data_IF_090031703609
#
_entry.id   IF_090031703609
#
_cell.length_a   1.000
_cell.length_b   1.000
_cell.length_c   1.000
_cell.angle_alpha   90.00
_cell.angle_beta   90.00
_cell.angle_gamma   90.00
#
_symmetry.space_group_name_H-M   'P 1'
#
loop_
_entity.id
_entity.type
_entity.pdbx_description
1 polymer ?
#
# COMPACT_ATOMS: atom_id res chain seq x y z
N UNK A 1 3.60 -0.83 -36.17
CA UNK A 1 3.78 -1.58 -34.52
C UNK A 1 2.14 -1.04 -34.61
N UNK A 2 2.08 -2.70 -34.22
CA UNK A 2 0.61 -2.54 -33.94
C UNK A 2 -0.59 -1.91 -32.59
N UNK A 3 -1.19 -1.87 -33.56
CA UNK A 3 -2.19 -0.42 -32.32
C UNK A 3 -2.95 -1.41 -31.47
N UNK A 4 -2.60 -1.46 -30.66
CA UNK A 4 -3.42 -2.22 -29.32
C UNK A 4 -4.38 -1.88 -29.59
N UNK A 5 -5.28 -2.39 -29.44
CA UNK A 5 -7.47 -2.13 -29.21
C UNK A 5 -7.48 -2.35 -27.96
N UNK A 6 -8.74 -1.51 -27.80
CA UNK A 6 -9.43 -1.74 -26.56
C UNK A 6 -9.57 -3.23 -25.88
N UNK A 7 -10.15 -3.50 -27.29
CA UNK A 7 -11.04 -5.07 -27.39
C UNK A 7 -9.69 -6.20 -26.33
N UNK A 8 -8.63 -6.01 -27.40
CA UNK A 8 -7.33 -7.09 -26.74
C UNK A 8 -7.43 -6.75 -25.23
N UNK A 9 -7.23 -5.53 -24.96
CA UNK A 9 -6.87 -4.94 -23.17
C UNK A 9 -7.81 -5.70 -22.86
N UNK A 10 -9.50 -5.81 -22.88
CA UNK A 10 -10.36 -6.20 -22.32
C UNK A 10 -10.47 -7.18 -22.09
N UNK A 11 -9.87 -8.68 -23.37
CA UNK A 11 -9.88 -10.05 -23.39
C UNK A 11 -8.58 -10.55 -22.34
N UNK A 12 -7.81 -9.48 -22.45
CA UNK A 12 -6.08 -9.37 -21.46
C UNK A 12 -6.98 -10.13 -19.39
N UNK A 13 -7.75 -8.82 -19.82
CA UNK A 13 -8.62 -8.93 -18.69
C UNK A 13 -8.92 -9.54 -17.59
N UNK A 14 -9.64 -10.82 -18.83
CA UNK A 14 -10.01 -12.34 -18.21
C UNK A 14 -9.19 -13.67 -17.88
N UNK A 15 -7.91 -12.92 -17.63
CA UNK A 15 -6.75 -14.35 -17.54
C UNK A 15 -6.29 -14.13 -16.48
N UNK A 16 -6.22 -12.45 -15.65
CA UNK A 16 -5.83 -12.53 -14.53
C UNK A 16 -6.49 -12.55 -13.14
N UNK A 17 -6.39 -13.84 -12.08
CA UNK A 17 -7.20 -14.05 -10.84
C UNK A 17 -7.40 -12.80 -10.36
N UNK A 18 -8.56 -12.01 -9.76
CA UNK A 18 -8.66 -10.87 -9.35
C UNK A 18 -8.82 -11.19 -7.77
N UNK A 19 -8.93 -12.04 -7.16
CA UNK A 19 -9.43 -12.39 -5.51
C UNK A 19 -7.66 -11.97 -4.92
N UNK A 20 -6.55 -11.77 -5.05
CA UNK A 20 -5.69 -11.90 -3.98
C UNK A 20 -5.08 -10.64 -3.50
N UNK A 21 -5.63 -9.37 -4.08
CA UNK A 21 -4.30 -8.37 -3.80
C UNK A 21 -5.75 -7.12 -3.72
N UNK A 22 -6.30 -7.17 -4.49
CA UNK A 22 -7.34 -5.85 -5.06
C UNK A 22 -8.50 -5.31 -4.09
N UNK A 23 -8.51 -6.21 -3.40
CA UNK A 23 -10.11 -6.40 -2.89
C UNK A 23 -11.11 -6.01 -3.46
N UNK A 24 -12.53 -5.98 -2.93
CA UNK A 24 -14.01 -5.26 -3.57
C UNK A 24 -13.99 -4.15 -4.26
N UNK A 25 -13.31 -3.24 -3.76
CA UNK A 25 -13.26 -1.96 -3.91
C UNK A 25 -12.46 -1.85 -5.62
N UNK A 26 -10.75 -2.22 -5.32
CA UNK A 26 -10.37 -2.20 -6.35
C UNK A 26 -11.16 -2.76 -7.69
N UNK A 27 -11.35 -4.28 -7.33
CA UNK A 27 -12.19 -5.00 -8.38
C UNK A 27 -13.21 -4.64 -9.47
N UNK A 28 -14.55 -3.82 -8.49
CA UNK A 28 -15.52 -3.18 -8.72
C UNK A 28 -15.57 -1.72 -9.47
N UNK A 29 -14.86 -0.90 -8.72
CA UNK A 29 -14.73 0.62 -8.95
C UNK A 29 -13.97 0.76 -9.44
N UNK A 30 -12.59 0.46 -9.49
CA UNK A 30 -11.43 1.03 -9.92
C UNK A 30 -10.73 0.57 -11.27
N UNK A 31 -11.04 -0.71 -11.48
CA UNK A 31 -10.44 -1.68 -12.67
C UNK A 31 -11.44 -0.87 -13.88
N UNK A 32 -12.64 -0.82 -13.78
CA UNK A 32 -13.37 -0.42 -15.23
C UNK A 32 -12.62 0.97 -15.23
N UNK A 33 -11.95 2.20 -14.19
CA UNK A 33 -11.35 2.88 -15.02
C UNK A 33 -9.54 3.04 -15.49
N UNK A 34 -9.12 2.31 -14.12
CA UNK A 34 -7.52 1.48 -14.91
C UNK A 34 -7.64 1.19 -16.24
N UNK A 35 -8.24 0.60 -16.77
CA UNK A 35 -7.97 -0.46 -18.39
C UNK A 35 -7.95 1.00 -19.43
N UNK A 36 -9.00 2.29 -19.19
CA UNK A 36 -9.33 3.07 -19.80
C UNK A 36 -7.55 3.76 -19.62
N UNK A 37 -6.98 4.31 -18.78
CA UNK A 37 -6.01 4.88 -18.53
C UNK A 37 -4.78 3.57 -18.85
N UNK A 38 -4.48 2.28 -18.95
CA UNK A 38 -3.62 1.47 -19.18
C UNK A 38 -3.41 1.49 -20.69
N UNK A 39 -4.67 1.63 -21.22
CA UNK A 39 -5.02 1.74 -23.12
C UNK A 39 -4.26 3.04 -23.56
N UNK A 40 -4.90 4.25 -22.63
CA UNK A 40 -4.09 5.69 -23.15
C UNK A 40 -1.99 5.73 -22.64
N UNK A 41 -1.99 4.67 -21.50
CA UNK A 41 -0.65 4.57 -21.56
C UNK A 41 0.21 3.83 -22.10
N UNK A 42 -0.39 2.63 -22.54
CA UNK A 42 0.02 1.89 -23.58
C UNK A 42 0.16 2.54 -25.15
N UNK A 43 -0.47 3.54 -25.35
CA UNK A 43 -0.83 4.43 -26.55
C UNK A 43 0.67 5.24 -26.47
N UNK A 44 0.64 5.70 -25.03
CA UNK A 44 1.47 6.72 -24.95
C UNK A 44 3.02 6.40 -24.84
N UNK A 45 3.48 4.95 -24.90
CA UNK A 45 4.23 4.69 -24.84
C UNK A 45 5.02 4.74 -23.08
N UNK A 46 4.05 4.97 -22.29
CA UNK A 46 4.53 5.05 -21.02
C UNK A 46 5.21 4.04 -20.66
N UNK A 47 6.36 3.40 -19.78
CA UNK A 47 7.09 2.30 -19.04
C UNK A 47 6.00 2.28 -17.64
N UNK A 48 5.99 0.90 -16.78
CA UNK A 48 5.23 1.18 -15.53
C UNK A 48 6.01 1.76 -14.74
N UNK A 49 6.88 1.63 -14.63
CA UNK A 49 7.71 2.74 -13.62
C UNK A 49 7.53 4.05 -13.78
N UNK A 50 7.58 4.94 -14.97
CA UNK A 50 6.75 6.23 -15.44
C UNK A 50 5.49 6.23 -14.85
N UNK A 51 4.08 5.30 -14.88
CA UNK A 51 3.22 4.78 -14.24
C UNK A 51 2.94 5.12 -12.71
N UNK A 52 3.93 4.38 -12.41
CA UNK A 52 4.54 4.76 -10.19
C UNK A 52 4.49 6.03 -10.57
N UNK A 53 5.29 6.50 -11.15
CA UNK A 53 5.95 8.08 -10.49
C UNK A 53 5.11 8.76 -10.79
N UNK A 54 3.78 8.96 -11.77
CA UNK A 54 2.58 9.29 -11.75
C UNK A 54 1.81 9.25 -10.65
N UNK A 55 1.55 8.17 -10.04
CA UNK A 55 1.09 7.78 -8.58
C UNK A 55 1.32 8.75 -7.53
N UNK A 56 2.81 8.63 -7.52
CA UNK A 56 3.50 8.99 -6.55
C UNK A 56 3.34 10.31 -6.62
N UNK A 57 3.32 11.44 -7.64
CA UNK A 57 3.64 12.64 -7.77
C UNK A 57 1.65 12.93 -7.34
N UNK A 58 1.08 12.22 -8.13
CA UNK A 58 -0.69 12.21 -7.84
C UNK A 58 -0.77 12.70 -6.22
N UNK A 59 -0.65 11.52 -5.65
CA UNK A 59 -0.51 11.19 -4.69
C UNK A 59 -0.47 12.36 -3.30
N UNK A 60 1.21 13.09 -3.88
CA UNK A 60 1.65 13.95 -3.30
C UNK A 60 1.19 15.26 -3.02
N UNK A 61 0.64 15.59 -4.71
CA UNK A 61 -0.17 16.58 -4.39
C UNK A 61 -1.81 16.68 -4.55
N UNK A 62 -2.26 15.66 -4.10
CA UNK A 62 -3.32 15.49 -3.21
C UNK A 62 -3.49 15.61 -2.20
N UNK A 63 -2.05 15.22 -1.44
CA UNK A 63 -2.12 15.82 0.52
C UNK A 63 -1.70 17.06 0.52
N UNK A 64 -0.94 17.59 -0.88
CA UNK A 64 -0.66 18.95 -0.71
C UNK A 64 -2.23 20.18 -0.78
N UNK A 65 -2.46 19.50 -1.54
CA UNK A 65 -4.41 20.06 -2.12
C UNK A 65 -4.84 20.52 -1.13
N UNK A 66 -5.16 18.86 -0.07
CA UNK A 66 -5.69 18.38 1.27
C UNK A 66 -5.46 19.73 2.37
N UNK A 67 -4.19 20.16 2.67
CA UNK A 67 -3.81 21.07 3.09
C UNK A 67 -4.32 22.64 2.97
N UNK A 68 -4.29 22.61 1.77
CA UNK A 68 -5.62 23.97 1.34
C UNK A 68 -6.97 24.54 1.82
N UNK A 69 -6.95 25.33 2.88
CA UNK A 69 -7.91 25.42 3.45
C UNK A 69 -9.90 25.95 2.62
N UNK A 70 -9.90 25.51 1.38
CA UNK A 70 -10.63 25.62 0.84
C UNK A 70 -11.35 24.49 -0.08
N UNK A 71 -12.89 24.84 -0.33
CA UNK A 71 -13.35 23.33 -1.09
C UNK A 71 -12.97 22.90 -1.82
N UNK A 72 -12.19 23.90 -2.74
CA UNK A 72 -11.30 23.83 -4.12
C UNK A 72 -9.89 22.74 -3.74
N UNK A 73 -9.43 23.18 -2.70
CA UNK A 73 -8.54 22.30 -2.32
C UNK A 73 -8.76 20.77 -1.94
N UNK A 74 -9.92 21.15 -0.98
CA UNK A 74 -10.53 19.31 -0.79
C UNK A 74 -10.57 18.88 -1.42
N UNK A 75 -11.37 19.29 -2.43
CA UNK A 75 -12.18 18.33 -3.87
C UNK A 75 -10.83 18.15 -4.90
N UNK A 76 -10.18 18.86 -5.22
CA UNK A 76 -8.66 19.05 -5.76
C UNK A 76 -7.71 17.70 -5.04
N UNK A 77 -7.69 17.26 -3.53
CA UNK A 77 -7.06 16.72 -2.81
C UNK A 77 -8.10 15.19 -3.15
N UNK A 78 -8.79 14.91 -2.89
CA UNK A 78 -9.44 14.09 -3.44
C UNK A 78 -9.29 13.04 -4.40
N UNK A 79 -9.87 14.25 -5.85
CA UNK A 79 -9.66 13.49 -6.97
C UNK A 79 -8.23 13.09 -7.00
N UNK A 80 -6.85 13.87 -6.78
CA UNK A 80 -5.72 13.73 -7.10
C UNK A 80 -5.22 12.46 -6.05
N UNK A 81 -5.82 11.89 -4.74
CA UNK A 81 -5.32 10.83 -4.18
C UNK A 81 -6.36 9.93 -4.88
N UNK A 82 -7.64 9.93 -5.14
CA UNK A 82 -7.99 8.47 -5.76
C UNK A 82 -7.23 8.49 -7.13
N UNK A 83 -7.08 8.96 -7.71
CA UNK A 83 -6.33 8.89 -9.14
C UNK A 83 -4.98 8.40 -9.05
N UNK A 84 -4.21 8.99 -7.95
CA UNK A 84 -3.05 8.19 -7.78
C UNK A 84 -3.24 6.51 -7.40
N UNK A 85 -4.69 6.19 -6.89
CA UNK A 85 -4.63 4.85 -6.56
C UNK A 85 -5.03 4.33 -8.12
N UNK A 86 -5.90 4.71 -8.97
CA UNK A 86 -5.96 4.37 -9.87
C UNK A 86 -4.49 4.28 -10.68
N UNK A 87 -3.56 5.03 -10.82
CA UNK A 87 -2.18 4.79 -11.26
C UNK A 87 -1.64 3.76 -10.61
N UNK A 88 -2.08 3.32 -9.66
CA UNK A 88 -1.70 1.88 -8.90
C UNK A 88 -1.89 1.08 -9.55
N UNK A 89 -2.71 0.68 -10.25
CA UNK A 89 -3.76 0.24 -10.88
C UNK A 89 -3.42 0.24 -11.88
N UNK A 90 -3.01 0.38 -12.96
CA UNK A 90 -2.33 0.97 -14.32
C UNK A 90 -0.90 0.62 -14.33
N UNK A 91 0.01 0.58 -13.31
CA UNK A 91 1.07 0.62 -13.96
C UNK A 91 1.62 -0.93 -13.50
N UNK A 92 0.51 -1.80 -12.51
CA UNK A 92 0.50 -3.13 -12.82
C UNK A 92 0.27 -3.87 -13.87
N UNK A 93 -1.13 -3.41 -14.58
CA UNK A 93 -1.87 -3.93 -15.50
C UNK A 93 -0.98 -3.07 -16.62
N UNK A 94 -0.13 -2.34 -17.01
CA UNK A 94 0.98 -1.72 -17.93
C UNK A 94 2.39 -2.80 -17.92
N UNK A 95 2.54 -3.28 -16.69
CA UNK A 95 4.15 -3.87 -16.47
C UNK A 95 3.20 -5.79 -16.87
N UNK A 96 2.07 -5.92 -16.55
CA UNK A 96 1.42 -6.99 -17.07
C UNK A 96 1.31 -7.41 -18.64
N UNK A 97 0.88 -6.63 -19.09
CA UNK A 97 0.51 -6.65 -20.45
C UNK A 97 1.73 -6.58 -21.41
N UNK A 98 2.65 -5.60 -20.91
CA UNK A 98 4.12 -5.63 -21.69
C UNK A 98 5.10 -6.13 -21.08
N UNK A 99 4.72 -7.30 -20.41
CA UNK A 99 5.81 -8.64 -19.78
C UNK A 99 6.92 -7.45 -19.05
N UNK A 100 6.61 -6.50 -18.78
CA UNK A 100 7.96 -5.97 -17.81
C UNK A 100 8.14 -5.94 -16.42
N UNK A 101 7.59 -6.76 -15.77
CA UNK A 101 7.54 -6.81 -14.31
C UNK A 101 8.65 -6.96 -13.61
N UNK A 102 9.35 -6.08 -12.48
CA UNK A 102 10.90 -6.05 -12.56
C UNK A 102 10.90 -6.03 -10.91
N UNK A 103 11.74 -5.96 -10.42
CA UNK A 103 11.70 -6.35 -8.77
C UNK A 103 12.48 -4.53 -8.74
N UNK A 104 12.68 -3.91 -9.41
CA UNK A 104 12.98 -2.09 -9.24
C UNK A 104 11.90 -1.44 -9.41
N UNK A 105 10.95 -2.16 -10.17
CA UNK A 105 9.18 -1.67 -10.20
C UNK A 105 8.10 -2.23 -9.11
N UNK A 106 8.89 -3.36 -8.14
CA UNK A 106 8.35 -3.63 -7.22
C UNK A 106 8.24 -2.70 -5.99
N UNK A 107 9.91 -2.45 -5.85
CA UNK A 107 10.48 -1.75 -4.98
C UNK A 107 10.54 0.00 -5.07
N UNK A 108 10.48 0.55 -6.56
CA UNK A 108 9.36 1.58 -6.61
C UNK A 108 8.27 2.22 -5.94
N UNK A 109 7.07 1.26 -6.41
CA UNK A 109 5.59 0.99 -5.73
C UNK A 109 6.01 0.88 -4.42
N UNK A 110 6.56 0.10 -3.79
CA UNK A 110 6.42 0.40 -2.46
C UNK A 110 6.84 1.43 -1.66
N UNK A 111 8.64 1.80 -2.24
CA UNK A 111 8.49 3.36 -1.64
C UNK A 111 7.29 4.44 -2.29
N UNK A 112 6.82 4.06 -3.36
CA UNK A 112 5.61 4.76 -3.45
C UNK A 112 4.48 5.41 -2.50
N UNK A 113 4.12 4.07 -2.07
CA UNK A 113 3.12 4.06 -0.83
C UNK A 113 3.17 4.34 0.48
N UNK A 114 5.05 4.03 0.36
CA UNK A 114 5.31 4.44 1.63
C UNK A 114 5.39 6.24 2.13
N UNK A 115 5.74 6.63 0.63
CA UNK A 115 5.57 8.27 0.39
C UNK A 115 4.09 8.88 0.91
N UNK A 116 3.33 8.37 0.07
CA UNK A 116 1.87 8.81 -0.41
C UNK A 116 1.40 8.81 1.26
N UNK A 117 1.00 7.54 1.83
CA UNK A 117 0.12 7.02 2.49
C UNK A 117 0.41 8.42 3.92
N UNK A 118 1.81 8.43 4.27
CA UNK A 118 2.18 9.50 5.36
C UNK A 118 1.52 10.91 4.85
N UNK A 119 2.03 11.44 3.48
CA UNK A 119 1.96 12.76 3.06
C UNK A 119 0.48 13.10 3.09
N UNK A 120 -0.43 12.11 3.13
CA UNK A 120 -1.90 12.32 3.37
C UNK A 120 -2.34 12.46 4.33
N UNK A 121 -2.17 11.54 5.40
CA UNK A 121 -2.56 12.31 7.28
C UNK A 121 -1.88 13.59 7.27
N UNK A 122 -0.54 13.61 6.87
CA UNK A 122 -0.07 14.94 7.34
C UNK A 122 -0.76 16.25 6.51
N UNK A 123 -1.18 16.20 5.41
CA UNK A 123 -1.79 17.27 4.41
C UNK A 123 -3.33 17.07 5.15
N UNK A 124 -3.77 16.00 5.58
CA UNK A 124 -5.32 16.14 6.52
C UNK A 124 -4.68 16.64 7.75
N UNK A 125 -3.68 16.34 8.54
CA UNK A 125 -3.90 17.35 9.58
C UNK A 125 -3.60 18.95 9.66
N UNK A 126 -2.61 19.57 8.93
CA UNK A 126 -2.79 20.93 8.42
C UNK A 126 -3.53 21.18 7.86
N UNK A 127 -4.87 20.44 6.70
CA UNK A 127 -5.78 21.28 6.71
C UNK A 127 -6.88 21.30 7.07
N UNK A 128 -6.91 20.69 8.28
CA UNK A 128 -8.02 20.28 9.49
C UNK A 128 -7.59 21.97 10.26
N UNK A 129 -5.89 21.99 10.54
CA UNK A 129 -5.63 22.66 11.87
C UNK A 129 -6.06 24.37 10.96
N UNK A 130 -6.39 24.73 9.45
CA UNK A 130 -6.17 26.23 9.20
C UNK A 130 -7.76 26.41 8.71
N UNK A 131 -8.53 24.67 9.37
CA UNK A 131 -10.16 25.17 9.26
C UNK A 131 -10.44 25.40 10.60
N UNK A 132 -9.69 24.86 11.51
CA UNK A 132 -10.52 24.67 13.10
C UNK A 132 -9.84 25.23 13.95
N UNK A 133 -8.53 25.62 13.67
CA UNK A 133 -7.62 26.49 14.50
C UNK A 133 -6.85 25.21 15.37
N UNK A 134 -7.20 23.91 15.81
CA UNK A 134 -6.79 22.88 16.61
C UNK A 134 -4.94 22.48 16.20
N UNK A 135 -4.06 22.77 16.38
CA UNK A 135 -2.83 22.57 16.42
C UNK A 135 -2.98 20.88 16.67
N UNK A 136 -3.33 19.99 17.43
CA UNK A 136 -3.33 18.64 17.86
C UNK A 136 -3.93 18.00 16.04
N UNK A 137 -4.66 18.23 15.41
CA UNK A 137 -4.83 18.11 14.40
C UNK A 137 -3.68 17.45 13.22
N UNK A 138 -2.25 18.57 13.95
CA UNK A 138 -1.32 18.30 12.86
C UNK A 138 -0.47 17.09 13.76
N UNK A 139 -0.42 17.14 14.82
CA UNK A 139 0.32 16.00 16.10
C UNK A 139 -0.66 14.87 15.68
N UNK A 140 -1.54 14.68 15.39
CA UNK A 140 -2.52 13.59 15.23
C UNK A 140 -2.61 12.87 13.72
N UNK A 141 -1.79 13.94 12.72
CA UNK A 141 -2.03 13.50 11.38
C UNK A 141 -0.34 12.94 11.14
N UNK A 142 0.53 13.49 12.16
CA UNK A 142 1.94 13.63 11.87
C UNK A 142 2.25 11.98 12.75
N UNK A 143 1.40 11.66 13.84
CA UNK A 143 1.37 9.79 14.23
C UNK A 143 0.55 9.44 13.68
N UNK A 144 -0.22 9.59 12.82
CA UNK A 144 -1.09 8.18 11.95
C UNK A 144 -0.34 8.39 10.73
N UNK A 145 0.79 9.42 10.01
CA UNK A 145 0.98 8.96 9.42
C UNK A 145 2.57 8.16 9.52
N UNK A 146 3.73 8.90 10.50
CA UNK A 146 4.82 7.78 10.89
C UNK A 146 4.38 6.53 11.12
N UNK A 147 3.22 6.37 11.77
CA UNK A 147 2.68 4.92 12.62
C UNK A 147 1.87 4.00 11.40
N UNK A 148 1.69 4.32 10.50
CA UNK A 148 1.34 3.99 9.30
C UNK A 148 2.60 3.59 8.38
N UNK A 149 4.06 3.77 8.39
CA UNK A 149 4.75 3.52 7.89
C UNK A 149 5.19 1.78 7.80
N UNK A 150 5.67 0.98 7.02
CA UNK A 150 5.72 -0.29 6.91
C UNK A 150 6.95 -0.22 8.00
N UNK A 151 7.54 0.25 8.60
CA UNK A 151 9.21 0.27 9.05
C UNK A 151 9.21 -1.27 9.47
N UNK A 152 8.78 -2.15 10.46
CA UNK A 152 9.15 -3.45 10.74
C UNK A 152 8.94 -4.31 10.12
N UNK A 153 8.49 -4.45 8.87
CA UNK A 153 8.87 -5.18 7.57
C UNK A 153 10.05 -5.00 6.88
N UNK A 154 10.26 -3.40 6.68
CA UNK A 154 11.81 -2.71 6.22
C UNK A 154 12.85 -3.30 6.90
N UNK A 155 12.71 -3.02 8.23
CA UNK A 155 13.64 -3.57 9.27
C UNK A 155 13.69 -5.43 9.00
N UNK A 156 12.77 -5.68 8.83
CA UNK A 156 13.15 -7.46 9.15
C UNK A 156 13.48 -7.78 7.86
N UNK A 157 13.30 -7.28 6.64
CA UNK A 157 13.60 -7.30 5.51
C UNK A 157 15.21 -7.00 5.05
N UNK A 158 15.91 -5.97 5.81
CA UNK A 158 17.26 -5.18 5.99
C UNK A 158 18.04 -6.56 7.06
N UNK A 159 17.71 -6.91 8.00
CA UNK A 159 18.13 -7.67 8.96
C UNK A 159 18.24 -9.15 8.56
N UNK A 160 17.55 -9.60 7.75
CA UNK A 160 17.69 -10.64 6.68
C UNK A 160 18.12 -10.58 5.73
N UNK A 161 18.54 -9.57 5.01
CA UNK A 161 19.37 -9.57 4.19
C UNK A 161 20.91 -9.50 4.29
N UNK A 162 20.81 -8.90 5.99
CA UNK A 162 22.48 -9.10 6.62
C UNK A 162 22.58 -10.20 6.81
N UNK A 163 21.92 -10.69 7.34
CA UNK A 163 22.01 -12.37 7.65
C UNK A 163 22.35 -13.11 6.92
N UNK A 164 21.52 -12.80 5.56
CA UNK A 164 21.91 -13.62 4.42
C UNK A 164 23.21 -13.49 4.00
N UNK A 165 23.75 -12.06 3.75
CA UNK A 165 25.07 -11.85 3.32
C UNK A 165 26.45 -11.89 4.19
N UNK A 166 26.30 -12.06 5.65
CA UNK A 166 27.67 -12.21 6.18
C UNK A 166 27.17 -13.89 6.54
N UNK A 167 25.80 -14.58 6.06
CA UNK A 167 26.29 -16.32 6.39
C UNK A 167 26.83 -17.05 4.62
N UNK A 168 26.54 -15.62 3.53
CA UNK A 168 26.55 -16.56 2.48
C UNK A 168 28.36 -16.56 1.89
N UNK A 169 29.28 -15.79 2.99
CA UNK A 169 30.56 -16.16 2.86
C UNK A 169 31.08 -17.35 3.57
N UNK A 170 30.38 -17.68 4.78
CA UNK A 170 30.94 -19.01 5.29
C UNK A 170 30.32 -20.42 4.52
N UNK A 171 29.28 -19.92 3.19
CA UNK A 171 28.59 -21.47 3.04
C UNK A 171 29.05 -21.75 1.45
N UNK A 172 29.97 -21.34 0.73
CA UNK A 172 30.45 -21.55 -0.25
C UNK A 172 31.33 -23.42 -0.10
N UNK A 173 31.77 -23.75 0.93
CA UNK A 173 32.11 -24.96 1.07
C UNK A 173 30.89 -25.83 1.66
N UNK A 174 29.98 -25.93 2.15
CA UNK A 174 28.98 -27.13 2.09
C UNK A 174 28.18 -27.32 1.08
N UNK A 175 27.29 -26.51 0.68
CA UNK A 175 26.62 -27.10 -0.53
C UNK A 175 27.08 -28.08 -0.93
N UNK A 176 28.63 -28.91 -1.05
CA UNK A 176 28.69 -30.52 -1.62
C UNK A 176 28.46 -31.81 -1.26
N UNK A 177 27.66 -31.82 -0.27
CA UNK A 177 27.64 -33.09 0.31
C UNK A 177 26.16 -33.62 0.49
N UNK A 178 25.08 -33.13 0.23
CA UNK A 178 23.79 -33.37 0.55
C UNK A 178 22.67 -34.23 -0.09
N UNK A 179 22.21 -35.38 -0.07
CA UNK A 179 21.53 -35.98 -0.33
C UNK A 179 20.20 -36.35 0.20
N UNK A 180 19.22 -36.22 -0.33
CA UNK A 180 17.55 -36.35 0.02
C UNK A 180 17.20 -36.31 1.23
N UNK A 181 15.87 -35.85 1.76
CA UNK A 181 14.35 -36.84 2.06
C UNK A 181 13.11 -36.09 2.22
N UNK A 182 12.10 -35.94 1.77
CA UNK A 182 10.94 -35.04 1.62
C UNK A 182 10.37 -34.52 2.78
N UNK A 183 9.54 -33.38 2.87
CA UNK A 183 8.09 -32.91 4.05
C UNK A 183 7.31 -32.32 2.87
N UNK A 184 6.23 -33.25 3.39
CA UNK A 184 4.58 -32.79 2.41
C UNK A 184 4.44 -31.58 3.59
N UNK A 185 3.49 -30.65 3.23
CA UNK A 185 2.71 -29.67 3.24
C UNK A 185 3.09 -28.78 4.47
N UNK A 186 3.36 -27.32 3.17
CA UNK A 186 4.10 -26.19 3.90
C UNK A 186 2.70 -24.96 3.23
N UNK A 187 1.52 -25.16 3.21
CA UNK A 187 0.94 -23.49 3.36
C UNK A 187 -0.75 -24.18 2.85
N UNK A 188 -1.23 -24.53 4.02
CA UNK A 188 -3.03 -24.31 3.48
C UNK A 188 -3.19 -23.76 5.46
N UNK A 189 -3.23 -22.40 5.17
CA UNK A 189 -4.44 -21.53 6.17
C UNK A 189 -5.23 -20.59 5.47
N UNK A 190 -6.50 -21.08 4.49
CA UNK A 190 -7.02 -20.14 3.81
C UNK A 190 -8.03 -19.86 4.64
N UNK A 191 -8.76 -18.36 4.69
CA UNK A 191 -9.14 -17.38 5.20
C UNK A 191 -10.55 -18.17 6.40
N UNK A 192 -10.28 -17.72 7.41
CA UNK A 192 -11.48 -17.89 8.46
C UNK A 192 -11.67 -16.43 8.79
N UNK A 193 -12.77 -15.78 8.26
CA UNK A 193 -12.84 -13.93 8.28
C UNK A 193 -13.54 -13.92 10.05
N UNK A 194 -12.68 -13.39 10.57
CA UNK A 194 -12.51 -13.29 11.80
C UNK A 194 -13.27 -11.66 12.23
N UNK A 195 -14.11 -11.41 13.01
CA UNK A 195 -14.59 -10.06 12.51
C UNK A 195 -13.58 -9.12 13.34
N UNK A 196 -12.35 -9.50 14.47
CA UNK A 196 -11.75 -8.52 14.74
C UNK A 196 -10.55 -8.64 13.21
N UNK A 197 -10.53 -8.86 12.20
CA UNK A 197 -9.57 -8.86 11.00
C UNK A 197 -10.32 -8.00 10.02
N UNK A 198 -11.20 -7.89 9.90
CA UNK A 198 -11.77 -7.25 9.46
C UNK A 198 -11.85 -5.64 9.83
N UNK A 199 -11.86 -5.48 10.91
CA UNK A 199 -12.16 -4.13 12.37
C UNK A 199 -10.51 -3.79 11.66
N UNK A 200 -9.80 -4.58 11.68
CA UNK A 200 -8.20 -4.28 11.37
C UNK A 200 -8.22 -3.79 9.49
N UNK A 201 -8.93 -4.18 8.95
CA UNK A 201 -8.96 -4.16 7.64
C UNK A 201 -9.33 -2.36 6.98
N UNK A 202 -9.92 -1.84 8.19
CA UNK A 202 -10.02 -0.27 8.20
C UNK A 202 -8.90 0.33 8.02
N UNK A 203 -7.65 -0.22 9.02
CA UNK A 203 -6.61 -0.13 9.01
C UNK A 203 -5.53 0.00 8.05
N UNK A 204 -5.98 -0.56 6.61
CA UNK A 204 -5.15 -1.13 5.84
C UNK A 204 -5.76 0.08 4.10
N UNK A 205 -4.44 0.28 3.64
CA UNK A 205 -4.79 0.95 2.55
C UNK A 205 -5.25 -0.09 1.42
N UNK A 206 -6.50 0.50 0.74
CA UNK A 206 -7.15 1.51 -0.01
C UNK A 206 -8.24 1.99 1.36
N UNK A 207 -8.48 1.23 2.47
CA UNK A 207 -9.84 1.36 3.09
C UNK A 207 -9.79 2.93 3.81
N UNK A 208 -8.40 3.00 4.19
CA UNK A 208 -8.19 4.40 4.91
C UNK A 208 -8.65 5.80 4.42
N UNK A 209 -7.83 5.75 2.74
CA UNK A 209 -7.46 6.62 2.44
C UNK A 209 -9.52 6.97 1.56
N UNK A 210 -9.86 5.83 1.37
CA UNK A 210 -11.24 5.94 1.28
C UNK A 210 -12.31 6.70 1.77
N UNK A 211 -12.04 6.22 3.33
CA UNK A 211 -12.56 6.50 4.91
C UNK A 211 -12.14 8.25 4.36
N UNK A 212 -11.10 8.32 4.61
CA UNK A 212 -10.72 9.82 4.53
C UNK A 212 -11.35 10.72 3.83
N UNK A 213 -11.61 10.03 2.33
CA UNK A 213 -12.08 10.89 0.95
C UNK A 213 -13.71 11.33 1.37
N UNK A 214 -14.54 9.77 2.20
CA UNK A 214 -15.85 10.60 2.37
C UNK A 214 -16.32 11.69 3.56
N UNK A 215 -14.89 11.49 4.58
CA UNK A 215 -14.98 11.96 5.78
C UNK A 215 -14.68 13.68 5.58
N UNK A 216 -13.87 13.73 4.20
CA UNK A 216 -13.73 15.18 3.53
C UNK A 216 -14.90 15.27 2.78
N UNK A 217 -15.53 14.95 1.66
CA UNK A 217 -16.31 15.13 1.56
C UNK A 217 -17.73 15.42 2.56
N UNK A 218 -17.55 15.44 3.56
CA UNK A 218 -18.87 15.31 4.55
C UNK A 218 -18.29 16.71 5.25
N UNK A 219 -17.41 17.06 5.29
CA UNK A 219 -16.57 18.01 5.99
C UNK A 219 -16.73 19.22 4.88
N UNK A 220 -17.18 19.04 3.87
CA UNK A 220 -17.15 19.76 2.72
C UNK A 220 -18.93 21.00 2.78
N UNK A 221 -18.96 19.90 3.37
CA UNK A 221 -21.06 19.57 3.16
C UNK A 221 -21.49 20.60 4.79
N UNK A 222 -20.63 20.19 5.46
CA UNK A 222 -20.95 20.24 7.48
C UNK A 222 -20.49 21.00 7.64
N UNK A 223 -20.53 22.56 8.02
CA UNK A 223 -19.92 23.18 8.60
C UNK A 223 -19.38 22.69 10.24
N UNK A 224 -17.92 23.42 10.49
CA UNK A 224 -17.94 23.13 11.35
C UNK A 224 -18.65 23.25 12.58
N UNK A 225 -18.38 22.34 13.79
CA UNK A 225 -18.98 22.46 15.00
C UNK A 225 -18.73 23.18 16.16
N UNK A 226 -19.02 24.27 16.71
CA UNK A 226 -18.59 24.30 18.34
C UNK A 226 -18.65 23.75 19.57
N UNK A 227 -17.39 23.44 20.27
CA UNK A 227 -17.48 22.69 21.13
C UNK A 227 -16.86 23.58 22.28
N UNK A 228 -17.09 23.28 23.55
CA UNK A 228 -16.18 24.26 24.66
C UNK A 228 -15.30 25.23 23.83
N UNK A 229 -16.00 26.25 23.21
CA UNK A 229 -15.10 27.40 22.57
C UNK A 229 -14.49 27.19 21.59
N UNK A 230 -14.38 25.45 21.27
CA UNK A 230 -13.14 25.27 19.76
C UNK A 230 -13.75 24.93 18.61
N UNK A 231 -14.00 25.05 17.47
CA UNK A 231 -14.30 24.39 16.45
C UNK A 231 -13.80 23.15 16.25
N UNK A 232 -14.64 22.33 15.92
CA UNK A 232 -14.22 21.07 15.51
C UNK A 232 -14.78 20.17 13.40
N UNK A 233 -14.32 19.29 13.50
CA UNK A 233 -14.96 18.71 12.33
C UNK A 233 -14.44 17.38 11.99
N UNK A 234 -15.19 16.78 11.12
CA UNK A 234 -14.83 15.18 11.16
C UNK A 234 -13.58 14.37 11.52
N UNK A 235 -12.76 15.17 9.87
CA UNK A 235 -11.70 15.16 9.96
C UNK A 235 -10.48 15.29 11.35
N UNK A 236 -11.39 16.38 12.28
CA UNK A 236 -10.52 16.37 13.32
C UNK A 236 -10.86 15.11 14.17
N UNK A 237 -11.72 14.66 14.40
CA UNK A 237 -12.94 13.38 15.32
C UNK A 237 -11.71 12.04 14.64
N UNK A 238 -11.78 12.26 13.67
CA UNK A 238 -10.96 11.07 12.68
C UNK A 238 -9.81 11.35 12.52
N UNK A 239 -8.81 12.83 12.88
CA UNK A 239 -7.54 12.39 13.41
C UNK A 239 -6.47 12.20 14.72
N UNK A 240 -7.73 12.49 15.67
CA UNK A 240 -7.74 12.33 17.04
C UNK A 240 -7.84 10.63 17.45
N UNK A 241 -9.06 10.18 16.93
CA UNK A 241 -9.12 8.55 17.43
C UNK A 241 -8.04 7.88 16.25
N UNK A 242 -7.62 8.27 14.89
CA UNK A 242 -6.75 7.10 14.20
C UNK A 242 -5.68 7.42 14.76
N UNK A 243 -4.79 8.89 14.30
CA UNK A 243 -3.94 9.36 15.08
C UNK A 243 -3.41 8.64 16.47
N UNK A 244 -4.12 8.75 17.59
CA UNK A 244 -4.19 7.94 19.08
C UNK A 244 -3.73 6.46 18.73
N UNK A 245 -4.83 5.84 17.55
CA UNK A 245 -5.06 4.16 17.99
C UNK A 245 -3.82 4.00 17.15
N UNK A 246 -2.91 3.99 16.31
CA UNK A 246 -2.41 3.59 15.16
C UNK A 246 -1.33 3.32 16.21
N UNK A 247 -0.56 4.52 17.06
CA UNK A 247 0.60 4.17 17.67
C UNK A 247 0.63 3.19 18.59
N UNK A 248 -0.43 2.82 19.28
CA UNK A 248 -1.11 1.82 20.21
C UNK A 248 -0.85 0.41 19.92
N UNK A 249 -1.73 -0.11 18.48
CA UNK A 249 -1.76 -0.51 17.73
C UNK A 249 0.03 -1.44 17.02
N UNK A 250 0.63 -0.45 17.10
CA UNK A 250 2.07 -0.69 16.73
C UNK A 250 2.97 -1.60 17.68
N UNK A 251 2.80 -0.46 18.95
CA UNK A 251 3.14 -1.29 20.18
C UNK A 251 2.38 -2.29 20.40
N UNK A 252 1.42 -2.72 20.35
CA UNK A 252 1.10 -4.43 20.38
C UNK A 252 1.38 -5.36 18.99
N UNK A 253 1.62 -4.95 18.06
CA UNK A 253 2.27 -5.59 16.64
C UNK A 253 3.83 -5.89 16.69
N UNK A 254 5.12 -4.78 17.80
CA UNK A 254 6.13 -5.05 17.65
C UNK A 254 5.96 -5.73 19.26
N UNK A 255 5.15 -5.91 19.63
CA UNK A 255 5.04 -6.87 21.34
C UNK A 255 4.93 -8.10 20.76
N UNK A 256 3.77 -8.77 19.98
CA UNK A 256 3.53 -9.79 19.47
C UNK A 256 4.57 -10.38 18.38
N UNK A 257 5.72 -9.18 17.96
CA UNK A 257 6.54 -10.25 16.75
C UNK A 257 7.98 -10.34 17.42
N UNK A 258 7.98 -9.72 18.58
CA UNK A 258 9.35 -10.18 20.03
C UNK A 258 8.51 -10.76 20.32
N UNK A 259 7.64 -11.42 21.46
CA UNK A 259 7.55 -12.18 22.08
C UNK A 259 7.46 -13.97 21.18
N UNK A 260 6.26 -13.81 19.93
CA UNK A 260 6.11 -14.83 19.44
C UNK A 260 8.01 -15.59 18.84
N UNK A 261 8.40 -14.99 18.50
CA UNK A 261 9.82 -15.28 17.58
C UNK A 261 9.29 -15.50 16.12
N UNK A 262 8.59 -14.28 15.46
CA UNK A 262 7.86 -14.27 14.34
C UNK A 262 9.11 -13.92 13.40
N UNK A 263 9.74 -13.00 13.54
CA UNK A 263 10.95 -13.02 13.02
C UNK A 263 12.04 -13.91 12.33
N UNK A 264 12.26 -14.97 13.76
CA UNK A 264 12.80 -15.90 13.49
C UNK A 264 12.28 -16.86 13.02
N UNK A 265 11.08 -17.18 12.93
CA UNK A 265 10.45 -18.06 12.26
C UNK A 265 10.37 -17.92 10.88
N UNK A 266 9.79 -16.60 10.48
CA UNK A 266 9.74 -16.29 8.93
C UNK A 266 10.92 -16.21 8.35
N UNK A 267 12.15 -15.65 8.92
CA UNK A 267 13.73 -15.90 8.29
C UNK A 267 13.90 -17.40 8.42
N UNK A 268 13.86 -18.44 9.02
CA UNK A 268 14.07 -19.70 8.84
C UNK A 268 13.10 -20.33 7.92
N UNK A 269 11.73 -20.03 7.54
CA UNK A 269 10.72 -20.06 6.65
C UNK A 269 11.43 -19.73 5.29
N UNK A 270 11.96 -18.41 4.95
CA UNK A 270 12.23 -18.00 4.03
C UNK A 270 13.55 -18.41 3.61
N UNK A 271 14.64 -18.59 4.31
CA UNK A 271 16.09 -19.45 4.30
C UNK A 271 15.56 -21.11 3.89
N UNK A 272 14.40 -21.94 3.87
CA UNK A 272 13.50 -22.42 3.96
C UNK A 272 13.24 -22.61 2.54
N UNK A 273 12.56 -21.49 2.35
CA UNK A 273 12.16 -21.72 1.18
C UNK A 273 12.99 -21.29 -0.31
N UNK A 274 14.31 -19.97 -0.14
CA UNK A 274 14.89 -20.32 -0.87
C UNK A 274 16.05 -21.44 -0.92
N UNK A 275 15.84 -22.44 -0.18
CA UNK A 275 16.57 -23.82 -0.82
C UNK A 275 15.56 -24.71 -1.95
N UNK A 276 14.10 -24.63 -1.75
CA UNK A 276 13.66 -25.18 -2.81
C UNK A 276 13.20 -24.69 -4.02
N UNK A 277 13.99 -23.68 -4.48
CA UNK A 277 13.00 -23.10 -6.28
C UNK A 277 14.13 -24.03 -6.73
N UNK A 278 15.15 -24.68 -6.85
CA UNK A 278 15.92 -25.37 -8.09
C UNK A 278 14.95 -26.77 -8.19
N UNK A 279 14.45 -26.59 -9.07
CA UNK A 279 14.56 -27.48 -10.09
C UNK A 279 12.92 -26.57 -11.44
N UNK A 280 13.55 -26.20 -12.50
CA UNK A 280 12.61 -26.24 -13.42
C UNK A 280 13.72 -27.42 -14.22
N UNK A 281 12.57 -28.21 -14.98
CA UNK A 281 13.44 -29.09 -15.73
C UNK A 281 13.56 -28.34 -17.16
N UNK A 282 15.19 -28.70 -17.75
CA UNK A 282 14.90 -28.91 -19.03
C UNK A 282 14.49 -29.56 -19.68
N UNK A 283 13.49 -29.05 -20.81
CA UNK A 283 13.27 -29.70 -21.67
C UNK A 283 12.76 -31.54 -21.55
N UNK A 284 11.12 -31.74 -21.63
CA UNK A 284 10.64 -32.15 -22.63
C UNK A 284 9.53 -31.87 -23.48
#
# INVERSE_FOLDING_TARGET
MATVTLKELRNFKHRVNPEERQGAYGYYFIRPFSLYLTYLAIRGNLTANQVTVLQIISGVAGAVCMAIPTTAGALAGLALLQLGFVFDNVDGEVARFRKQASVTGKFLDSVGHEIVVPSMFFGLGVGTYFRTGNFESVIFGFLAGFFSLRLDIATLYQEAGQLIESKLNQAYDYYASFKYTGVENLYKRKNEESPIRMLFGLFAYPATMNIICVIVLLDVWLAPFTFAERQFNLAYLFLAIYGSLLPLRRVITIRKLVRARETEKKYVALVELMRTEKKVPADR
#
